data_IF_568656669040
#
_entry.id   IF_568656669040
#
_cell.length_a   1.000
_cell.length_b   1.000
_cell.length_c   1.000
_cell.angle_alpha   90.00
_cell.angle_beta   90.00
_cell.angle_gamma   90.00
#
_symmetry.space_group_name_H-M   'P 1'
#
loop_
_entity.id
_entity.type
_entity.pdbx_description
1 polymer ?
#
# COMPACT_ATOMS: atom_id res chain seq x y z
N UNK A 1 -20.85 -30.03 -15.35
CA UNK A 1 -22.02 -29.13 -15.70
C UNK A 1 -21.49 -29.58 -17.42
N UNK A 2 -22.76 -29.61 -17.83
CA UNK A 2 -23.14 -29.46 -19.45
C UNK A 2 -22.85 -27.78 -19.70
N UNK A 3 -22.42 -27.27 -20.87
CA UNK A 3 -22.22 -26.37 -21.34
C UNK A 3 -23.65 -25.22 -21.02
N UNK A 4 -24.27 -26.17 -21.81
CA UNK A 4 -26.14 -25.60 -21.96
C UNK A 4 -26.48 -25.22 -20.74
N UNK A 5 -26.41 -26.38 -19.48
CA UNK A 5 -26.91 -25.37 -17.99
C UNK A 5 -26.10 -24.30 -17.44
N UNK A 6 -24.69 -24.20 -17.52
CA UNK A 6 -24.45 -22.87 -17.29
C UNK A 6 -24.55 -21.84 -18.24
N UNK A 7 -25.17 -21.67 -19.59
CA UNK A 7 -25.23 -20.85 -20.20
C UNK A 7 -27.07 -20.42 -19.80
N UNK A 8 -27.84 -21.50 -19.61
CA UNK A 8 -28.70 -21.18 -18.96
C UNK A 8 -28.71 -20.52 -17.48
N UNK A 9 -28.18 -20.55 -16.99
CA UNK A 9 -28.28 -19.93 -16.05
C UNK A 9 -27.62 -18.67 -15.34
N UNK A 10 -26.56 -18.15 -16.48
CA UNK A 10 -26.23 -17.00 -17.34
C UNK A 10 -26.95 -16.12 -17.31
N UNK A 11 -27.74 -16.83 -18.56
CA UNK A 11 -29.35 -15.71 -19.15
C UNK A 11 -30.03 -15.99 -18.12
N UNK A 12 -30.93 -16.83 -17.29
CA UNK A 12 -31.19 -16.26 -16.25
C UNK A 12 -30.74 -15.14 -15.34
N UNK A 13 -29.51 -14.98 -14.37
CA UNK A 13 -28.95 -14.32 -13.78
C UNK A 13 -29.11 -12.72 -14.51
N UNK A 14 -28.66 -12.55 -15.75
CA UNK A 14 -29.07 -11.77 -16.78
C UNK A 14 -29.80 -11.15 -16.76
N UNK A 15 -30.95 -11.84 -16.82
CA UNK A 15 -32.40 -11.53 -17.07
C UNK A 15 -32.67 -10.84 -15.37
N UNK A 16 -32.38 -11.60 -14.55
CA UNK A 16 -32.68 -11.15 -13.11
C UNK A 16 -32.24 -9.41 -12.93
N UNK A 17 -31.23 -9.22 -12.98
CA UNK A 17 -30.77 -7.91 -13.02
C UNK A 17 -31.20 -6.72 -14.14
N UNK A 18 -31.64 -7.41 -15.04
CA UNK A 18 -32.86 -6.29 -16.13
C UNK A 18 -34.28 -5.96 -15.56
N UNK A 19 -34.77 -7.16 -15.03
CA UNK A 19 -36.02 -7.05 -14.57
C UNK A 19 -36.17 -6.32 -13.04
N UNK A 20 -35.54 -6.59 -12.25
CA UNK A 20 -35.42 -5.39 -10.77
C UNK A 20 -34.39 -4.41 -11.13
N UNK A 21 -34.56 -3.36 -12.39
CA UNK A 21 -33.22 -2.33 -12.90
C UNK A 21 -33.37 -1.51 -12.01
N UNK A 22 -34.57 -0.90 -11.17
CA UNK A 22 -34.25 0.08 -9.96
C UNK A 22 -33.45 -0.49 -8.76
N UNK A 23 -33.56 -1.79 -8.24
CA UNK A 23 -33.15 -2.07 -6.91
C UNK A 23 -31.69 -2.66 -7.44
N UNK A 24 -31.70 -3.60 -8.44
CA UNK A 24 -30.27 -3.88 -9.20
C UNK A 24 -29.03 -2.70 -9.39
N UNK A 25 -29.38 -1.40 -9.90
CA UNK A 25 -29.34 0.33 -10.38
C UNK A 25 -28.84 0.41 -8.70
N UNK A 26 -29.41 0.44 -7.75
CA UNK A 26 -29.24 1.14 -5.98
C UNK A 26 -28.36 -0.10 -5.68
N UNK A 27 -27.93 -1.27 -5.85
CA UNK A 27 -27.19 -2.35 -5.51
C UNK A 27 -25.80 -1.70 -6.11
N UNK A 28 -25.65 -1.67 -7.42
CA UNK A 28 -24.61 -1.50 -8.13
C UNK A 28 -23.88 -0.23 -8.12
N UNK A 29 -24.80 0.99 -7.43
CA UNK A 29 -24.46 2.49 -7.34
C UNK A 29 -23.62 2.00 -5.94
N UNK A 30 -24.42 1.78 -4.93
CA UNK A 30 -23.72 1.31 -3.54
C UNK A 30 -22.86 0.96 -3.31
N UNK A 31 -22.66 -0.48 -4.05
CA UNK A 31 -20.85 -1.11 -4.61
C UNK A 31 -20.03 -0.25 -4.91
N UNK A 32 -20.66 0.28 -5.80
CA UNK A 32 -19.26 1.58 -6.79
C UNK A 32 -18.81 2.32 -5.89
N UNK A 33 -19.51 3.05 -5.05
CA UNK A 33 -19.35 4.01 -4.15
C UNK A 33 -17.84 3.30 -2.83
N UNK A 34 -18.72 2.47 -2.36
CA UNK A 34 -17.88 1.39 -1.71
C UNK A 34 -16.49 1.44 -2.30
N UNK A 35 -16.55 0.47 -3.09
CA UNK A 35 -14.86 0.25 -3.90
C UNK A 35 -14.83 1.28 -4.59
N UNK A 36 -14.80 2.67 -5.15
CA UNK A 36 -14.35 3.70 -5.08
C UNK A 36 -13.74 4.29 -4.30
N UNK A 37 -14.28 4.49 -2.72
CA UNK A 37 -13.41 5.27 -1.69
C UNK A 37 -12.12 3.42 -1.11
N UNK A 38 -12.68 2.80 -2.01
CA UNK A 38 -11.42 1.48 -1.46
C UNK A 38 -10.72 1.65 -2.32
N UNK A 39 -10.65 2.16 -3.54
CA UNK A 39 -9.80 2.17 -4.66
C UNK A 39 -8.97 3.33 -4.65
N UNK A 40 -9.41 4.36 -4.10
CA UNK A 40 -8.61 5.75 -3.62
C UNK A 40 -7.81 5.40 -2.84
N UNK A 41 -8.66 4.60 -1.89
CA UNK A 41 -7.33 4.31 -0.31
C UNK A 41 -6.27 3.41 -0.89
N UNK A 42 -6.52 2.35 -1.37
CA UNK A 42 -5.48 1.36 -1.84
C UNK A 42 -4.29 2.62 -2.78
N UNK A 43 -5.18 2.90 -4.05
CA UNK A 43 -4.32 3.25 -4.58
C UNK A 43 -3.30 4.93 -3.71
N UNK A 44 -3.29 5.47 -2.51
CA UNK A 44 -3.18 6.54 -2.00
C UNK A 44 -2.28 5.62 -0.96
N UNK A 45 -2.36 4.27 -0.86
CA UNK A 45 -1.41 3.21 -0.12
C UNK A 45 -0.34 3.26 -0.96
N UNK A 46 -0.65 2.33 -2.05
CA UNK A 46 0.50 1.92 -3.28
C UNK A 46 1.36 3.45 -3.04
N UNK A 47 0.92 4.79 -3.60
CA UNK A 47 1.75 5.64 -3.44
C UNK A 47 3.18 6.11 -2.83
N UNK A 48 2.05 5.95 -1.14
CA UNK A 48 2.65 6.35 0.03
C UNK A 48 3.77 5.25 -0.02
N UNK A 49 3.62 4.41 0.02
CA UNK A 49 4.47 3.14 -0.03
C UNK A 49 6.00 3.03 -0.94
N UNK A 50 5.25 3.81 -2.14
CA UNK A 50 6.19 3.70 -2.84
C UNK A 50 7.41 4.91 -2.66
N UNK A 51 6.49 6.37 -2.62
CA UNK A 51 7.56 7.40 -1.90
C UNK A 51 8.37 7.13 -0.68
N UNK A 52 7.66 6.05 0.25
CA UNK A 52 8.29 5.78 1.40
C UNK A 52 9.76 4.67 0.72
N UNK A 53 9.38 3.98 0.39
CA UNK A 53 10.79 3.28 -0.27
C UNK A 53 11.45 3.85 -0.90
N UNK A 54 11.48 4.99 -1.83
CA UNK A 54 12.16 5.56 -2.50
C UNK A 54 13.04 6.32 -1.47
N UNK A 55 12.20 7.11 -0.55
CA UNK A 55 12.87 7.73 0.59
C UNK A 55 13.70 6.74 2.19
N UNK A 56 13.12 5.63 2.02
CA UNK A 56 13.98 4.45 2.39
C UNK A 56 15.49 3.90 2.39
N UNK A 57 15.61 4.29 0.58
CA UNK A 57 16.62 3.80 -0.36
C UNK A 57 17.76 4.71 0.45
N UNK A 58 17.44 6.06 0.71
CA UNK A 58 18.31 6.99 0.92
C UNK A 58 18.86 6.74 2.41
N UNK A 59 17.85 5.92 3.18
CA UNK A 59 17.84 6.70 5.09
C UNK A 59 19.25 5.78 5.11
N UNK A 60 20.17 6.16 4.97
CA UNK A 60 21.71 6.49 5.30
C UNK A 60 21.89 6.89 6.87
N UNK A 61 22.53 6.44 8.23
CA UNK A 61 22.78 6.11 9.59
C UNK A 61 24.51 6.39 9.38
N UNK A 62 24.43 7.82 9.64
CA UNK A 62 25.36 8.68 10.17
C UNK A 62 26.16 8.36 11.46
N UNK A 63 27.61 7.59 11.64
CA UNK A 63 27.95 7.62 12.84
C UNK A 63 29.44 8.90 12.57
N UNK A 64 29.09 9.29 13.51
CA UNK A 64 30.21 11.03 13.64
C UNK A 64 31.25 10.14 14.78
N UNK A 65 32.04 10.19 14.26
CA UNK A 65 33.54 9.49 15.27
C UNK A 65 34.19 10.77 16.15
N UNK A 66 34.61 10.77 17.15
CA UNK A 66 34.92 11.75 18.16
C UNK A 66 36.71 12.36 17.12
N UNK A 67 36.43 13.38 17.78
CA UNK A 67 37.84 13.94 17.21
C UNK A 67 39.45 13.52 17.28
N UNK A 68 40.24 13.61 16.51
CA UNK A 68 41.45 12.72 16.40
C UNK A 68 41.18 10.76 17.10
N UNK A 69 40.25 10.33 16.31
CA UNK A 69 39.80 8.68 16.52
C UNK A 69 41.03 7.88 15.87
N UNK A 70 42.39 7.45 16.42
CA UNK A 70 42.59 6.77 16.18
C UNK A 70 42.80 5.66 14.67
N UNK A 71 43.84 5.56 13.94
CA UNK A 71 43.42 4.91 12.75
C UNK A 71 43.14 3.22 12.97
N UNK A 72 43.81 2.77 13.72
CA UNK A 72 43.32 1.30 14.68
C UNK A 72 42.17 0.93 15.12
N UNK A 73 41.46 1.91 15.73
CA UNK A 73 40.07 2.20 16.67
C UNK A 73 39.14 2.53 15.57
N UNK A 74 39.14 3.16 14.41
CA UNK A 74 38.62 2.84 13.58
C UNK A 74 37.96 2.50 12.92
N UNK A 75 39.31 1.11 12.51
CA UNK A 75 39.20 -0.27 11.77
C UNK A 75 38.91 -1.13 12.53
N UNK A 76 38.91 -1.14 14.06
CA UNK A 76 38.00 -1.72 14.65
C UNK A 76 36.66 -1.24 15.00
N UNK A 77 35.92 -0.04 14.90
CA UNK A 77 34.87 -0.15 15.07
C UNK A 77 34.16 -0.37 13.63
N UNK A 78 34.52 -0.12 12.38
CA UNK A 78 34.18 -0.44 10.94
C UNK A 78 34.28 -2.25 11.00
N UNK A 79 34.93 -2.59 11.36
CA UNK A 79 34.25 -4.20 11.77
C UNK A 79 33.74 -4.67 12.65
N UNK A 80 33.23 -3.70 13.62
CA UNK A 80 31.99 -3.81 14.59
C UNK A 80 30.77 -3.30 13.70
N UNK A 81 30.99 -2.35 13.36
CA UNK A 81 29.20 -1.85 13.00
C UNK A 81 29.02 -3.19 11.68
N UNK A 82 30.11 -3.22 10.98
CA UNK A 82 29.94 -4.52 9.97
C UNK A 82 29.42 -5.65 10.00
N UNK A 83 29.73 -5.98 11.62
CA UNK A 83 29.48 -7.45 12.44
C UNK A 83 27.81 -7.11 12.62
N UNK A 84 27.16 -6.19 12.68
CA UNK A 84 25.76 -6.12 12.87
C UNK A 84 24.79 -6.48 12.31
N UNK A 85 23.98 -7.22 12.66
CA UNK A 85 22.49 -8.33 11.18
C UNK A 85 21.97 -6.97 10.86
N UNK A 86 21.87 -6.40 9.63
CA UNK A 86 20.90 -5.59 9.09
C UNK A 86 21.83 -4.39 8.86
N UNK A 87 23.10 -4.22 8.58
CA UNK A 87 24.01 -3.71 8.14
C UNK A 87 24.48 -4.13 7.01
N UNK A 88 24.05 -3.09 5.63
CA UNK A 88 24.44 -3.35 3.99
C UNK A 88 25.69 -3.27 3.92
N UNK A 89 25.89 -2.34 3.83
CA UNK A 89 27.28 -1.43 3.86
C UNK A 89 27.77 -0.67 4.43
N UNK A 90 28.98 -0.39 4.52
CA UNK A 90 29.61 0.95 5.57
C UNK A 90 30.83 1.25 4.45
N UNK A 91 30.82 2.69 4.56
CA UNK A 91 31.85 3.88 4.53
C UNK A 91 32.07 4.35 5.32
N UNK A 92 33.93 4.63 5.13
CA UNK A 92 34.37 6.06 5.83
C UNK A 92 34.30 6.98 4.79
N UNK A 93 34.13 7.95 5.70
CA UNK A 93 34.24 9.72 5.07
C UNK A 93 34.53 10.17 6.10
N UNK A 94 36.16 10.54 5.43
CA UNK A 94 36.92 11.58 6.21
C UNK A 94 36.03 12.97 5.81
N UNK A 95 36.39 13.81 7.02
CA UNK A 95 36.39 15.25 7.81
C UNK A 95 36.32 16.13 6.31
N UNK A 96 37.27 15.77 5.27
CA UNK A 96 37.52 16.47 4.31
C UNK A 96 36.83 16.27 3.03
N UNK A 97 36.68 14.77 2.90
CA UNK A 97 35.48 14.14 1.84
C UNK A 97 34.18 15.11 2.22
N UNK A 98 33.76 14.91 3.68
CA UNK A 98 32.79 15.49 3.87
C UNK A 98 32.64 17.30 3.47
N UNK A 99 33.59 17.63 4.08
CA UNK A 99 33.42 19.36 3.68
C UNK A 99 33.45 19.19 2.27
N UNK A 100 33.85 18.70 1.28
CA UNK A 100 33.39 18.44 -0.36
C UNK A 100 32.04 17.76 -0.36
N UNK A 101 31.52 17.07 0.11
CA UNK A 101 29.92 16.80 0.06
C UNK A 101 29.35 17.76 0.51
N UNK A 102 29.78 18.72 1.89
CA UNK A 102 28.45 19.46 2.20
C UNK A 102 28.52 20.69 1.38
N UNK A 103 29.84 20.97 0.87
CA UNK A 103 29.93 22.17 -0.31
C UNK A 103 28.99 21.68 -1.15
N UNK A 104 29.17 20.87 -2.11
CA UNK A 104 28.26 20.15 -3.13
C UNK A 104 26.34 20.47 -2.76
N UNK A 105 26.11 19.92 -1.46
CA UNK A 105 24.90 20.31 -0.60
C UNK A 105 24.06 21.29 -1.00
N UNK A 106 25.31 22.67 -0.69
CA UNK A 106 24.86 23.76 -0.19
C UNK A 106 24.86 24.61 -1.78
N UNK A 107 25.23 24.30 -2.52
CA UNK A 107 25.14 24.91 -3.84
C UNK A 107 25.77 26.13 -3.85
N UNK A 108 26.73 27.18 -5.15
CA UNK A 108 26.92 28.27 -5.14
C UNK A 108 26.74 29.14 -4.21
N UNK A 109 25.92 29.39 -3.61
CA UNK A 109 25.74 30.58 -2.51
C UNK A 109 25.97 30.24 -1.15
N UNK A 110 25.97 28.90 -0.60
CA UNK A 110 26.42 28.46 0.36
C UNK A 110 28.02 27.99 0.46
N UNK A 111 28.81 28.00 -0.70
CA UNK A 111 29.88 27.50 -0.74
C UNK A 111 30.81 28.63 -0.35
N UNK A 112 30.54 29.71 -0.41
CA UNK A 112 31.38 30.91 -0.19
C UNK A 112 31.34 31.18 1.79
N UNK A 113 30.46 30.27 2.62
CA UNK A 113 30.65 30.37 3.73
C UNK A 113 31.28 29.10 4.51
N UNK A 114 31.67 28.37 3.63
CA UNK A 114 32.44 27.48 3.78
C UNK A 114 34.35 27.33 3.56
N UNK A 115 34.48 28.12 3.08
CA UNK A 115 35.24 29.10 2.72
C UNK A 115 36.57 29.42 4.33
N UNK A 116 37.79 29.01 4.61
CA UNK A 116 38.61 28.76 5.56
C UNK A 116 38.68 27.66 6.37
N UNK A 117 37.37 26.65 6.25
CA UNK A 117 37.13 25.71 7.42
C UNK A 117 37.88 24.27 6.43
N UNK A 118 39.27 24.41 5.70
CA UNK A 118 40.01 23.84 5.23
C UNK A 118 41.54 23.49 6.04
N UNK A 119 41.92 21.95 6.09
CA UNK A 119 42.62 21.58 6.75
C UNK A 119 42.29 21.88 8.25
N UNK A 120 43.24 21.95 9.07
CA UNK A 120 42.98 22.08 10.75
C UNK A 120 42.26 23.05 10.84
N UNK A 121 41.42 23.55 10.27
CA UNK A 121 40.19 24.82 10.77
C UNK A 121 39.02 23.31 10.33
N UNK A 122 38.95 22.75 9.54
CA UNK A 122 37.54 22.04 9.66
C UNK A 122 37.23 21.38 10.83
N UNK A 123 35.52 21.54 11.39
CA UNK A 123 35.01 21.86 12.13
C UNK A 123 34.22 20.16 12.20
N UNK A 124 34.44 19.38 11.11
CA UNK A 124 33.72 18.46 10.91
C UNK A 124 34.62 17.18 11.78
N UNK A 125 33.44 15.84 11.49
CA UNK A 125 34.19 14.76 11.93
C UNK A 125 34.23 13.86 11.10
N UNK A 126 35.41 12.86 11.24
CA UNK A 126 35.46 11.89 10.76
C UNK A 126 34.08 10.55 10.74
N UNK A 127 33.21 10.09 10.05
CA UNK A 127 32.02 10.17 9.79
C UNK A 127 31.81 8.00 9.17
N UNK A 128 31.51 7.30 9.77
CA UNK A 128 30.87 6.07 8.66
C UNK A 128 29.68 6.21 8.13
N UNK A 129 29.24 6.76 7.24
CA UNK A 129 28.01 6.03 6.20
C UNK A 129 27.55 4.66 6.20
N UNK A 130 26.67 4.04 6.77
CA UNK A 130 26.23 3.02 7.23
C UNK A 130 24.31 2.81 6.43
N UNK A 131 24.64 1.98 5.68
CA UNK A 131 23.24 1.90 4.67
C UNK A 131 22.83 0.20 5.28
N UNK A 132 21.23 0.11 5.61
CA UNK A 132 20.88 -1.15 6.36
C UNK A 132 20.22 -1.82 5.56
N UNK A 133 19.65 -3.31 5.57
CA UNK A 133 19.22 -4.14 4.56
C UNK A 133 18.06 -3.53 4.40
N UNK A 134 17.15 -3.46 5.39
CA UNK A 134 15.66 -3.10 6.03
C UNK A 134 16.36 -1.99 6.50
N UNK A 135 15.37 -0.43 5.42
CA UNK A 135 15.13 0.69 6.11
C UNK A 135 14.10 1.07 6.91
N UNK A 136 13.34 -0.11 7.59
CA UNK A 136 12.18 -0.41 8.87
C UNK A 136 13.53 -0.51 10.16
N UNK A 137 14.46 -1.62 10.13
CA UNK A 137 15.46 -1.44 11.11
C UNK A 137 16.54 -0.57 11.21
N UNK A 138 16.44 0.78 10.53
CA UNK A 138 17.43 1.72 11.00
C UNK A 138 17.81 2.27 12.31
N UNK A 139 16.54 2.34 13.39
CA UNK A 139 16.60 2.72 14.30
C UNK A 139 17.23 1.85 15.07
N UNK A 140 17.00 0.44 14.68
CA UNK A 140 17.89 -0.70 15.83
C UNK A 140 18.80 -0.68 15.61
N UNK A 141 18.94 -0.97 14.18
CA UNK A 141 20.93 -0.47 13.96
C UNK A 141 21.60 0.56 14.48
N UNK A 142 20.75 1.67 14.44
CA UNK A 142 21.55 2.61 15.09
C UNK A 142 21.55 2.64 16.27
N UNK A 143 20.24 2.11 17.26
CA UNK A 143 20.76 2.10 18.84
C UNK A 143 21.84 0.61 19.29
N UNK A 144 21.88 0.18 17.98
CA UNK A 144 23.22 -1.05 18.16
C UNK A 144 24.37 -0.70 18.42
N UNK A 145 24.41 0.41 17.26
CA UNK A 145 25.72 1.34 16.75
C UNK A 145 26.09 2.32 18.14
N UNK A 146 24.91 3.12 18.21
CA UNK A 146 25.21 3.66 19.58
C UNK A 146 25.65 2.76 21.16
N UNK A 147 25.28 1.53 21.09
CA UNK A 147 25.42 0.86 22.25
C UNK A 147 26.86 0.69 22.52
N UNK A 148 27.56 0.56 21.09
CA UNK A 148 29.10 0.49 21.46
C UNK A 148 29.60 1.35 22.28
N UNK A 149 29.57 2.12 21.96
CA UNK A 149 29.42 3.57 23.41
C UNK A 149 29.79 3.17 25.03
N UNK A 150 29.15 1.99 25.00
CA UNK A 150 28.34 1.61 26.40
C UNK A 150 29.99 0.92 26.87
N UNK A 151 30.77 1.60 28.06
CA UNK A 151 31.39 0.88 28.94
C UNK A 151 33.03 1.36 28.64
N UNK A 152 32.99 2.46 27.45
CA UNK A 152 34.12 2.96 27.08
C UNK A 152 34.23 4.33 27.41
N UNK A 153 35.56 4.53 27.70
CA UNK A 153 35.72 6.49 27.86
C UNK A 153 37.47 6.20 27.70
N UNK A 154 37.96 7.23 27.04
CA UNK A 154 36.75 8.17 25.82
C UNK A 154 35.73 7.26 25.03
N UNK A 155 34.55 7.45 24.36
CA UNK A 155 33.57 7.20 23.38
C UNK A 155 34.67 7.40 22.33
N UNK A 156 34.42 6.46 21.25
CA UNK A 156 34.92 6.57 20.35
C UNK A 156 34.20 7.32 19.22
N UNK A 157 32.52 7.01 19.54
CA UNK A 157 31.62 7.35 18.44
C UNK A 157 30.84 8.64 19.26
N UNK A 158 31.18 10.26 18.83
CA UNK A 158 30.37 11.07 18.97
C UNK A 158 29.04 11.43 18.71
N UNK A 159 28.42 10.77 17.91
CA UNK A 159 27.65 10.92 17.45
C UNK A 159 26.22 10.61 16.57
N UNK A 160 25.43 9.89 16.62
CA UNK A 160 24.83 8.60 15.80
C UNK A 160 23.55 9.37 15.04
N UNK A 161 23.51 9.66 13.85
CA UNK A 161 22.14 10.32 12.95
C UNK A 161 21.64 9.95 12.13
N UNK A 162 20.57 9.25 11.97
CA UNK A 162 19.93 8.46 11.03
C UNK A 162 18.42 9.80 10.80
N UNK A 163 18.55 10.58 11.20
CA UNK A 163 17.23 11.35 11.07
C UNK A 163 16.28 10.96 11.67
N UNK A 164 16.28 10.53 13.10
CA UNK A 164 15.60 10.13 14.10
C UNK A 164 14.19 11.07 14.92
N UNK A 165 13.31 10.63 14.92
CA UNK A 165 12.01 11.61 15.26
C UNK A 165 11.29 11.56 13.28
N UNK A 166 11.99 12.55 12.33
CA UNK A 166 11.51 12.23 11.39
C UNK A 166 11.17 11.28 10.05
N UNK A 167 11.84 9.97 10.16
CA UNK A 167 12.13 8.60 9.84
C UNK A 167 10.90 7.76 10.75
N UNK A 168 11.05 7.84 11.89
CA UNK A 168 9.96 7.18 13.02
C UNK A 168 8.56 8.31 12.71
N UNK A 169 8.46 8.99 12.76
CA UNK A 169 7.32 9.82 11.97
C UNK A 169 6.52 8.84 11.01
N UNK A 170 7.35 9.25 9.63
CA UNK A 170 6.93 8.97 8.60
C UNK A 170 6.64 7.29 8.32
N UNK A 171 7.15 6.36 9.25
CA UNK A 171 7.01 4.91 9.51
C UNK A 171 5.96 4.65 10.25
N UNK A 172 5.76 5.57 11.23
CA UNK A 172 4.59 5.71 12.19
C UNK A 172 3.18 6.56 11.07
N UNK A 173 3.14 7.00 10.30
CA UNK A 173 2.03 7.97 9.57
C UNK A 173 1.49 6.81 8.63
N UNK A 174 2.71 6.12 8.05
CA UNK A 174 2.37 4.94 6.94
C UNK A 174 2.02 3.74 8.09
N UNK A 175 2.10 3.44 8.62
CA UNK A 175 1.89 2.43 9.66
C UNK A 175 0.34 2.68 10.10
N UNK A 176 -0.07 3.94 10.75
CA UNK A 176 -1.28 3.94 10.73
C UNK A 176 -2.52 4.30 9.54
N UNK A 177 -2.20 4.85 8.22
CA UNK A 177 -2.84 4.74 6.97
C UNK A 177 -2.79 3.43 6.61
N UNK A 178 -2.12 2.00 6.92
CA UNK A 178 -2.24 1.23 6.64
C UNK A 178 -3.69 0.28 7.41
N UNK A 179 -3.51 0.74 8.81
CA UNK A 179 -4.37 0.25 9.53
C UNK A 179 -5.68 0.78 9.18
N UNK A 180 -5.54 2.35 9.57
CA UNK A 180 -7.14 2.72 9.04
C UNK A 180 -7.81 2.77 7.91
N UNK A 181 -7.27 2.20 6.53
CA UNK A 181 -7.23 1.93 5.43
C UNK A 181 -7.89 0.53 5.49
N UNK A 182 -6.92 0.06 6.51
CA UNK A 182 -7.71 -1.91 6.52
C UNK A 182 -8.87 -2.12 7.26
N UNK A 183 -8.93 -1.42 8.02
CA UNK A 183 -10.65 -1.09 8.80
C UNK A 183 -11.66 -0.35 7.76
N UNK A 184 -11.24 0.22 7.36
CA UNK A 184 -12.58 0.99 6.20
C UNK A 184 -13.05 0.23 4.95
N UNK A 185 -11.91 -0.94 4.70
CA UNK A 185 -11.93 -1.53 3.60
C UNK A 185 -13.14 -2.48 4.17
N UNK A 186 -13.00 -3.22 5.53
CA UNK A 186 -13.83 -4.26 6.39
C UNK A 186 -15.20 -3.70 6.25
N UNK A 187 -15.36 -2.67 6.69
CA UNK A 187 -16.52 -1.72 7.06
C UNK A 187 -17.31 -1.89 5.96
N UNK A 188 -16.82 -1.50 4.80
CA UNK A 188 -17.13 -0.85 3.11
C UNK A 188 -17.37 -2.32 2.45
N UNK A 189 -16.77 -3.52 2.90
CA UNK A 189 -16.99 -5.30 2.44
C UNK A 189 -18.46 -5.54 2.84
N UNK A 190 -18.29 -4.87 4.59
CA UNK A 190 -19.73 -5.72 5.14
C UNK A 190 -20.82 -4.64 4.71
N UNK A 191 -21.03 -3.73 4.43
CA UNK A 191 -22.11 -2.62 3.59
C UNK A 191 -22.55 -3.29 2.37
N UNK A 192 -21.73 -3.39 1.64
CA UNK A 192 -21.58 -4.09 0.52
C UNK A 192 -22.69 -5.31 0.51
N UNK A 193 -21.95 -6.22 1.22
CA UNK A 193 -22.66 -7.82 1.53
C UNK A 193 -23.99 -7.75 1.91
N UNK A 194 -24.23 -6.42 2.76
CA UNK A 194 -25.52 -6.63 3.37
C UNK A 194 -26.59 -5.63 2.06
N UNK A 195 -26.26 -4.82 1.77
CA UNK A 195 -27.35 -4.51 0.51
C UNK A 195 -26.92 -5.64 -0.43
N UNK A 196 -26.17 -6.37 -1.61
CA UNK A 196 -26.33 -7.38 -2.28
C UNK A 196 -27.39 -8.76 -0.93
N UNK A 197 -27.29 -8.66 -0.11
CA UNK A 197 -27.85 -9.86 0.65
C UNK A 197 -29.24 -9.14 0.61
N UNK A 198 -29.83 -7.87 0.78
CA UNK A 198 -30.99 -7.59 0.94
C UNK A 198 -31.53 -7.33 -0.42
N UNK A 199 -30.74 -6.95 -1.76
CA UNK A 199 -31.53 -7.07 -2.98
C UNK A 199 -31.28 -8.29 -3.47
N UNK A 200 -31.17 -9.83 -3.20
CA UNK A 200 -31.14 -10.87 -3.53
C UNK A 200 -31.93 -11.54 -2.80
N UNK A 201 -32.64 -11.06 -1.96
CA UNK A 201 -33.41 -11.70 -1.04
C UNK A 201 -35.23 -10.55 -1.41
N UNK A 202 -35.22 -9.67 -1.94
CA UNK A 202 -36.17 -9.07 -2.79
C UNK A 202 -36.29 -9.85 -4.14
N UNK A 203 -35.30 -9.86 -4.75
CA UNK A 203 -34.96 -10.74 -6.20
C UNK A 203 -36.21 -12.08 -5.85
N UNK A 204 -35.91 -13.19 -4.86
CA UNK A 204 -35.91 -14.16 -4.02
C UNK A 204 -37.52 -14.13 -3.88
N UNK A 205 -38.40 -12.99 -3.68
CA UNK A 205 -39.60 -12.51 -2.91
C UNK A 205 -39.99 -13.01 -4.51
N UNK A 206 -39.87 -11.65 -5.07
CA UNK A 206 -40.11 -11.61 -6.19
C UNK A 206 -40.55 -12.95 -7.09
N UNK A 207 -39.47 -13.96 -7.00
CA UNK A 207 -39.62 -15.08 -7.90
C UNK A 207 -40.54 -16.26 -7.13
N UNK A 208 -40.99 -16.05 -5.91
CA UNK A 208 -41.03 -17.09 -4.98
C UNK A 208 -42.14 -18.06 -5.47
N UNK A 209 -43.29 -17.76 -6.26
CA UNK A 209 -44.20 -18.63 -6.83
C UNK A 209 -43.21 -19.95 -7.92
N UNK A 210 -42.32 -19.09 -8.49
CA UNK A 210 -41.76 -19.84 -9.60
C UNK A 210 -40.71 -20.80 -9.15
N UNK A 211 -39.78 -20.79 -7.87
CA UNK A 211 -39.64 -21.10 -6.60
C UNK A 211 -39.84 -22.85 -6.72
N UNK A 212 -41.27 -22.01 -5.74
CA UNK A 212 -42.26 -23.13 -5.33
C UNK A 212 -42.39 -24.29 -6.54
N UNK A 213 -42.95 -23.90 -8.01
CA UNK A 213 -43.30 -25.22 -8.92
C UNK A 213 -41.92 -25.63 -9.50
N UNK A 214 -40.64 -24.81 -8.95
CA UNK A 214 -39.76 -25.41 -9.43
C UNK A 214 -39.58 -26.78 -8.21
N UNK A 215 -39.36 -26.74 -7.51
CA UNK A 215 -39.35 -27.55 -5.92
C UNK A 215 -40.47 -29.04 -6.16
N UNK A 216 -41.66 -28.50 -6.77
CA UNK A 216 -42.62 -29.57 -6.27
C UNK A 216 -42.49 -30.29 -7.84
N UNK A 217 -41.31 -29.75 -8.52
CA UNK A 217 -41.05 -30.72 -9.94
C UNK A 217 -39.52 -31.64 -9.62
N UNK A 218 -39.27 -31.55 -8.57
CA UNK A 218 -37.83 -32.19 -7.67
C UNK A 218 -36.73 -31.73 -8.58
N UNK A 219 -36.82 -30.07 -8.70
CA UNK A 219 -35.63 -29.50 -8.79
C UNK A 219 -34.43 -29.34 -7.74
N UNK A 220 -32.86 -29.95 -7.63
CA UNK A 220 -31.98 -29.91 -6.27
C UNK A 220 -31.89 -28.40 -6.40
N UNK A 221 -31.77 -27.99 -5.03
CA UNK A 221 -31.98 -27.04 -4.27
C UNK A 221 -30.37 -26.55 -4.87
N UNK A 222 -29.29 -26.88 -5.27
CA UNK A 222 -28.21 -26.09 -5.78
C UNK A 222 -28.52 -25.51 -7.13
N UNK A 223 -29.42 -26.04 -8.15
CA UNK A 223 -29.63 -25.92 -9.42
C UNK A 223 -30.71 -24.75 -9.10
N UNK A 224 -31.57 -24.08 -8.06
CA UNK A 224 -32.31 -22.97 -7.51
C UNK A 224 -31.62 -21.87 -7.27
N UNK A 225 -30.32 -22.16 -6.69
CA UNK A 225 -29.35 -21.15 -6.38
C UNK A 225 -28.35 -20.77 -6.94
N UNK A 226 -27.79 -21.19 -7.85
CA UNK A 226 -26.92 -21.08 -9.14
C UNK A 226 -27.20 -19.74 -9.77
N UNK A 227 -28.62 -19.42 -10.33
CA UNK A 227 -28.97 -18.14 -10.75
C UNK A 227 -28.80 -17.21 -9.99
N UNK A 228 -28.89 -17.30 -8.71
CA UNK A 228 -28.47 -15.98 -7.84
C UNK A 228 -27.18 -15.62 -7.54
N UNK A 229 -26.42 -16.81 -7.40
CA UNK A 229 -24.62 -16.62 -7.40
C UNK A 229 -24.45 -16.14 -8.16
N UNK A 230 -24.56 -16.19 -9.93
CA UNK A 230 -24.00 -15.59 -11.15
C UNK A 230 -25.06 -14.19 -11.32
N UNK A 231 -26.24 -13.97 -10.74
CA UNK A 231 -26.96 -12.62 -10.36
C UNK A 231 -26.07 -11.67 -9.62
N UNK A 232 -25.77 -12.20 -7.69
CA UNK A 232 -24.65 -11.33 -7.43
C UNK A 232 -23.56 -11.44 -7.74
N UNK A 233 -22.54 -12.01 -8.52
CA UNK A 233 -21.19 -12.30 -9.23
C UNK A 233 -21.31 -10.79 -10.13
N UNK A 234 -22.52 -10.91 -10.81
CA UNK A 234 -22.22 -9.81 -11.63
C UNK A 234 -22.62 -8.67 -11.48
N UNK A 235 -23.74 -8.41 -10.13
CA UNK A 235 -23.94 -7.22 -9.64
C UNK A 235 -22.41 -6.56 -9.25
N UNK A 236 -21.50 -7.41 -8.72
CA UNK A 236 -20.28 -7.10 -8.20
C UNK A 236 -19.27 -6.80 -9.02
N UNK A 237 -19.41 -7.92 -10.23
CA UNK A 237 -18.77 -7.16 -11.51
C UNK A 237 -18.78 -5.68 -12.03
N UNK A 238 -19.92 -5.55 -12.44
CA UNK A 238 -20.53 -4.05 -12.53
C UNK A 238 -20.43 -3.41 -11.33
N UNK A 239 -20.74 -3.47 -10.47
CA UNK A 239 -20.23 -2.36 -9.68
C UNK A 239 -18.81 -2.12 -9.23
N UNK A 240 -17.80 -2.72 -9.64
CA UNK A 240 -16.45 -3.01 -9.36
C UNK A 240 -15.98 -2.38 -10.46
N UNK A 241 -16.61 -2.61 -11.77
CA UNK A 241 -16.17 -1.93 -13.14
C UNK A 241 -16.12 -0.56 -13.35
N UNK A 242 -17.27 -0.23 -12.72
CA UNK A 242 -17.00 1.56 -12.78
C UNK A 242 -16.25 2.24 -11.83
N UNK A 243 -15.82 2.19 -11.14
CA UNK A 243 -15.11 2.90 -9.99
C UNK A 243 -13.74 2.55 -10.55
N UNK A 244 -13.35 1.18 -11.08
CA UNK A 244 -12.21 0.81 -11.46
C UNK A 244 -11.85 1.69 -12.73
N UNK A 245 -12.32 2.44 -13.79
CA UNK A 245 -12.62 3.03 -14.42
C UNK A 245 -12.05 4.42 -14.06
N UNK A 246 -12.91 4.71 -13.66
CA UNK A 246 -12.92 6.17 -13.10
C UNK A 246 -11.42 6.43 -12.37
N UNK A 247 -11.09 5.60 -11.23
CA UNK A 247 -10.02 6.04 -10.59
C UNK A 247 -8.55 5.65 -11.42
N UNK A 248 -8.56 4.67 -12.39
CA UNK A 248 -7.80 4.59 -13.26
C UNK A 248 -7.50 5.73 -14.54
N UNK A 249 -8.50 5.88 -14.89
CA UNK A 249 -8.82 7.27 -16.16
C UNK A 249 -8.20 8.59 -15.14
N UNK A 250 -8.40 8.69 -13.92
CA UNK A 250 -8.09 9.72 -13.23
C UNK A 250 -6.63 9.55 -12.61
N UNK A 251 -6.08 8.63 -12.63
CA UNK A 251 -4.81 8.82 -12.13
C UNK A 251 -3.81 8.68 -13.39
N UNK A 252 -4.41 7.68 -14.93
CA UNK A 252 -3.61 8.24 -15.86
C UNK A 252 -3.76 9.79 -16.20
N UNK A 253 -4.76 10.80 -16.16
CA UNK A 253 -4.48 12.02 -16.25
C UNK A 253 -3.92 12.74 -15.17
N UNK A 254 -4.11 12.07 -13.74
CA UNK A 254 -3.18 13.07 -13.28
C UNK A 254 -1.28 12.98 -13.24
N UNK A 255 -1.31 11.57 -14.12
CA UNK A 255 0.36 11.18 -14.02
C UNK A 255 0.79 12.25 -15.43
N UNK A 256 0.06 12.72 -16.33
CA UNK A 256 0.16 13.24 -17.54
C UNK A 256 0.31 14.79 -17.16
N UNK A 257 -0.73 15.29 -16.38
CA UNK A 257 -0.36 16.38 -15.56
C UNK A 257 0.40 16.87 -14.62
N UNK A 258 0.90 15.91 -13.72
CA UNK A 258 1.89 15.54 -12.48
C UNK A 258 3.41 16.05 -13.89
N UNK A 259 3.87 15.40 -14.67
CA UNK A 259 4.97 15.55 -15.40
C UNK A 259 5.14 16.55 -16.10
N UNK A 260 4.50 17.69 -15.95
CA UNK A 260 4.73 18.87 -16.20
C UNK A 260 5.02 19.69 -15.03
N UNK A 261 4.78 19.42 -13.86
CA UNK A 261 4.88 20.11 -13.17
C UNK A 261 5.58 19.72 -11.08
N UNK A 262 5.35 18.08 -11.07
CA UNK A 262 6.01 17.89 -9.70
C UNK A 262 7.95 17.42 -10.19
N UNK A 263 8.31 17.73 -11.08
CA UNK A 263 10.09 17.31 -10.83
C UNK A 263 11.01 18.15 -10.53
N UNK A 264 9.93 19.45 -9.65
CA UNK A 264 10.26 20.06 -8.46
C UNK A 264 10.67 19.71 -7.19
N UNK A 265 9.46 18.56 -6.89
CA UNK A 265 9.77 18.01 -5.96
C UNK A 265 10.29 16.32 -5.04
N UNK A 266 11.27 16.19 -6.38
CA UNK A 266 11.80 14.80 -6.47
C UNK A 266 10.99 13.95 -6.10
N UNK A 267 9.26 14.19 -6.40
CA UNK A 267 8.89 12.61 -6.31
C UNK A 267 8.28 12.31 -7.11
N UNK A 268 8.85 10.31 -7.45
CA UNK A 268 8.21 10.24 -8.56
C UNK A 268 7.09 9.29 -8.13
N UNK A 269 5.48 9.83 -8.81
CA UNK A 269 4.46 8.78 -9.04
C UNK A 269 4.86 7.15 -9.26
N UNK A 270 3.81 6.41 -8.80
CA UNK A 270 4.23 5.16 -9.43
C UNK A 270 3.87 4.66 -10.53
N UNK A 271 4.52 4.22 -11.63
CA UNK A 271 3.87 4.39 -13.24
C UNK A 271 2.82 3.88 -13.30
N UNK A 272 1.77 4.07 -14.61
CA UNK A 272 0.56 3.65 -14.51
C UNK A 272 0.84 1.70 -14.80
N UNK A 273 1.31 1.56 -15.57
CA UNK A 273 1.59 0.18 -16.30
C UNK A 273 1.77 -1.04 -14.64
N UNK A 274 2.41 -0.30 -13.74
CA UNK A 274 2.62 -0.95 -12.82
C UNK A 274 1.46 -0.86 -11.78
N UNK A 275 0.76 0.21 -11.96
CA UNK A 275 -0.31 -0.33 -10.91
C UNK A 275 -2.09 -0.14 -11.16
N UNK A 276 -2.12 -0.12 -12.77
CA UNK A 276 -2.83 -0.75 -13.69
C UNK A 276 -3.70 -2.05 -13.40
N UNK A 277 -2.49 -3.11 -13.62
CA UNK A 277 -3.25 -4.62 -13.57
C UNK A 277 -3.40 -4.91 -12.37
N UNK A 278 -2.71 -4.65 -11.01
CA UNK A 278 -2.38 -4.77 -9.81
C UNK A 278 -4.19 -4.12 -9.10
N UNK A 279 -4.11 -3.20 -9.71
CA UNK A 279 -5.64 -2.09 -9.30
C UNK A 279 -7.11 -2.99 -9.71
N UNK A 280 -6.76 -3.53 -11.22
CA UNK A 280 -7.94 -4.18 -11.72
C UNK A 280 -8.52 -5.16 -10.95
N UNK A 281 -7.54 -6.35 -10.83
CA UNK A 281 -7.62 -7.36 -10.11
C UNK A 281 -8.07 -7.60 -8.91
N UNK A 282 -7.57 -6.56 -8.05
CA UNK A 282 -7.75 -5.89 -6.88
C UNK A 282 -9.12 -5.92 -7.14
N UNK A 283 -10.05 -4.87 -7.46
CA UNK A 283 -11.15 -4.11 -7.12
C UNK A 283 -12.02 -4.82 -8.11
N UNK A 284 -11.88 -5.93 -9.55
CA UNK A 284 -12.60 -6.75 -9.88
C UNK A 284 -13.09 -7.67 -8.82
N UNK A 285 -11.68 -8.41 -8.19
CA UNK A 285 -11.39 -10.05 -7.55
C UNK A 285 -12.70 -9.27 -6.15
N UNK A 286 -12.38 -7.97 -5.68
CA UNK A 286 -12.76 -8.15 -4.44
C UNK A 286 -14.61 -7.93 -4.94
N UNK A 287 -14.66 -7.06 -5.93
CA UNK A 287 -16.17 -6.69 -6.01
C UNK A 287 -17.01 -8.10 -6.64
N UNK A 288 -16.27 -9.01 -7.42
CA UNK A 288 -16.79 -10.69 -7.52
C UNK A 288 -17.31 -11.15 -6.56
N UNK A 289 -16.13 -10.96 -5.34
CA UNK A 289 -16.06 -11.83 -4.34
C UNK A 289 -17.11 -11.41 -3.25
N UNK A 290 -17.23 -10.39 -3.35
CA UNK A 290 -18.55 -9.50 -2.40
C UNK A 290 -20.08 -9.93 -2.86
N UNK A 291 -20.16 -10.01 -4.41
CA UNK A 291 -20.85 -9.88 -4.84
C UNK A 291 -21.56 -11.70 -4.84
N UNK A 292 -20.93 -12.30 -4.42
CA UNK A 292 -21.20 -13.68 -4.35
C UNK A 292 -21.07 -14.47 -3.19
N UNK A 293 -20.75 -13.64 -1.97
CA UNK A 293 -20.24 -14.02 -0.68
C UNK A 293 -22.23 -13.64 0.22
N UNK A 294 -22.01 -12.23 -0.36
CA UNK A 294 -23.63 -11.24 -0.14
C UNK A 294 -24.83 -11.77 -0.83
N UNK A 295 -24.53 -12.96 -2.19
CA UNK A 295 -25.61 -13.80 -2.38
C UNK A 295 -26.10 -15.19 -1.71
N UNK A 296 -24.65 -15.89 -1.49
CA UNK A 296 -24.75 -17.12 -0.21
C UNK A 296 -25.21 -16.73 0.96
N UNK A 297 -24.93 -15.91 1.80
CA UNK A 297 -25.77 -15.05 2.71
C UNK A 297 -27.37 -14.91 2.85
N UNK A 298 -27.74 -14.61 1.59
CA UNK A 298 -29.14 -14.18 1.45
C UNK A 298 -29.81 -15.69 1.27
N UNK A 299 -29.11 -16.31 -0.04
CA UNK A 299 -29.95 -17.59 -0.48
C UNK A 299 -30.26 -18.69 0.73
N UNK A 300 -28.94 -18.56 1.50
CA UNK A 300 -29.15 -19.43 2.80
C UNK A 300 -30.04 -19.55 3.82
N UNK A 301 -30.30 -18.41 3.79
CA UNK A 301 -31.50 -17.46 4.77
C UNK A 301 -32.87 -17.60 4.38
N UNK A 302 -33.28 -17.75 2.73
CA UNK A 302 -34.21 -17.23 2.40
C UNK A 302 -34.71 -18.51 1.62
N UNK A 303 -34.13 -19.48 1.16
CA UNK A 303 -34.48 -20.25 -0.14
C UNK A 303 -34.39 -21.75 0.60
N UNK A 304 -33.63 -22.15 1.84
CA UNK A 304 -33.51 -23.17 2.81
C UNK A 304 -34.38 -23.16 4.22
N UNK A 305 -36.21 -22.11 3.64
CA UNK A 305 -37.36 -23.21 4.60
C UNK A 305 -38.17 -23.34 3.39
#
# INVERSE_FOLDING_TARGET
>A
MKISTFSRHLREGTRNVVRNGWMTFASISSIAISLFILGIFVLITLNVNDIASQIEDQVEINVYLEVNTPQDQITELQAQIQGIQGVKTIKFVSKEEGLVYLRQKLGESGKALLDGFEGENNPLNDAFTVEVDDPRNVAVVADQISAINTGKDPKPIYKVNYGKGTVEALFKVTQIVRWVGFGIVILLSFTAVFLIANTIKITILARRKEISIMKMVGATNSFIRWPFFIEGALLGFVGSLIPALIILGGYWKLLNLSSLNLNLLMIELTPFEQIAPTMIALLLGIGIVIGVWGSLISVRKFLCV
#
